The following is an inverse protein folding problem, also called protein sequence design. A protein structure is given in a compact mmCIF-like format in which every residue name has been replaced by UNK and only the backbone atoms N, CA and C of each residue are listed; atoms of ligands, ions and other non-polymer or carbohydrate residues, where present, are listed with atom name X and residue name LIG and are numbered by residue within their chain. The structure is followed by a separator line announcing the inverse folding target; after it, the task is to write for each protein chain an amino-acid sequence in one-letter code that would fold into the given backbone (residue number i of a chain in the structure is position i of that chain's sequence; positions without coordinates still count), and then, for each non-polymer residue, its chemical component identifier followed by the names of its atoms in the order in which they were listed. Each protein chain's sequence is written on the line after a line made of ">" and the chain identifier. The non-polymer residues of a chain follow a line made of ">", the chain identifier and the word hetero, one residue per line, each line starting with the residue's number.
data_IF_805072853929
#
_entry.id   IF_805072853929
#
_cell.length_a   1.000
_cell.length_b   1.000
_cell.length_c   1.000
_cell.angle_alpha   90.00
_cell.angle_beta   90.00
_cell.angle_gamma   90.00
#
_symmetry.space_group_name_H-M   'P 1'
#
loop_
_entity.id
_entity.type
_entity.pdbx_description
1 polymer ?
#
# COMPACT_ATOMS: atom_id res chain seq x y z
N UNK A 1 5.50 -8.51 -24.33
CA UNK A 1 4.10 -9.10 -23.73
C UNK A 1 4.45 -10.21 -22.87
N UNK A 2 4.05 -10.39 -21.60
CA UNK A 2 4.33 -11.65 -20.31
C UNK A 2 2.92 -12.60 -20.87
N UNK A 3 3.81 -14.19 -21.36
CA UNK A 3 3.12 -14.97 -21.57
C UNK A 3 2.39 -16.25 -20.14
N UNK A 4 1.28 -16.74 -20.45
CA UNK A 4 1.43 -17.98 -19.58
C UNK A 4 2.69 -18.75 -19.43
N UNK A 5 3.33 -18.78 -19.85
CA UNK A 5 4.80 -19.56 -19.36
C UNK A 5 5.73 -18.39 -18.56
N UNK A 6 5.31 -17.27 -18.61
CA UNK A 6 6.32 -16.48 -17.95
C UNK A 6 5.69 -16.50 -16.28
N UNK A 7 3.98 -17.06 -15.87
CA UNK A 7 4.12 -17.08 -15.21
C UNK A 7 4.69 -17.70 -13.84
N UNK A 8 5.16 -17.48 -12.86
CA UNK A 8 5.37 -18.52 -11.18
C UNK A 8 4.85 -17.91 -10.32
N UNK A 9 5.08 -18.81 -9.49
CA UNK A 9 4.62 -18.32 -7.26
C UNK A 9 5.04 -17.29 -7.38
N UNK A 10 6.35 -16.99 -7.70
CA UNK A 10 7.03 -15.51 -6.78
C UNK A 10 7.05 -14.60 -7.82
N UNK A 11 6.62 -14.85 -9.38
CA UNK A 11 6.74 -13.55 -9.90
C UNK A 11 4.89 -13.12 -9.65
N UNK A 12 4.13 -13.80 -9.62
CA UNK A 12 2.78 -13.38 -9.10
C UNK A 12 2.66 -13.22 -7.45
N UNK A 13 3.54 -13.41 -6.59
CA UNK A 13 3.04 -13.08 -5.62
C UNK A 13 3.62 -11.58 -5.34
N UNK A 14 5.32 -11.28 -5.97
CA UNK A 14 5.55 -9.85 -6.18
C UNK A 14 5.49 -8.72 -6.95
N UNK A 15 4.07 -9.82 -7.66
CA UNK A 15 3.20 -8.51 -8.92
C UNK A 15 1.87 -7.72 -8.16
N UNK A 16 1.39 -8.91 -7.40
CA UNK A 16 -0.08 -8.28 -6.59
C UNK A 16 0.15 -8.18 -5.18
N UNK A 17 1.46 -8.51 -4.67
CA UNK A 17 1.40 -7.88 -2.95
C UNK A 17 2.55 -6.67 -2.56
N UNK A 18 2.57 -6.34 -1.47
CA UNK A 18 1.06 -5.63 -0.77
C UNK A 18 -0.02 -5.46 -1.25
N UNK A 19 -1.27 -5.80 -1.13
CA UNK A 19 -2.87 -5.72 -1.59
C UNK A 19 -2.63 -3.96 -2.18
N UNK A 20 -2.33 -3.30 -1.30
CA UNK A 20 -2.58 -1.51 -1.63
C UNK A 20 -1.36 -0.87 -2.32
N UNK A 21 -0.25 -1.76 -3.18
CA UNK A 21 0.69 -1.24 -3.29
C UNK A 21 1.46 0.09 -2.33
N UNK A 22 1.26 1.14 -3.20
CA UNK A 22 1.90 2.39 -2.98
C UNK A 22 1.17 3.65 -2.17
N UNK A 23 -0.43 2.99 -2.56
CA UNK A 23 -1.75 3.81 -2.54
C UNK A 23 -1.91 4.58 -1.22
N UNK A 24 -1.38 3.76 0.22
CA UNK A 24 -1.74 4.44 0.99
C UNK A 24 -0.52 5.58 1.69
N UNK A 25 0.71 5.03 1.56
CA UNK A 25 1.97 6.07 1.28
C UNK A 25 1.56 7.33 0.73
N UNK A 26 1.05 7.32 -0.49
CA UNK A 26 0.60 8.57 -1.33
C UNK A 26 -0.14 9.41 -0.45
N UNK A 27 -1.25 8.83 -0.20
CA UNK A 27 -2.57 9.74 0.97
C UNK A 27 -2.18 10.22 1.81
N UNK A 28 -1.20 8.92 2.60
CA UNK A 28 -0.09 9.61 3.99
C UNK A 28 0.73 11.01 3.82
N UNK A 29 0.94 11.24 2.24
CA UNK A 29 2.45 12.06 2.31
C UNK A 29 1.37 13.40 1.73
N UNK A 30 0.67 12.91 0.81
CA UNK A 30 -0.20 14.22 0.23
C UNK A 30 -1.31 14.87 1.65
N UNK A 31 -1.08 14.25 2.66
CA UNK A 31 -2.46 15.09 3.09
C UNK A 31 -2.25 16.08 4.25
N UNK A 32 -2.77 17.09 3.84
CA UNK A 32 -2.47 18.15 4.46
C UNK A 32 -3.77 18.05 6.08
N UNK A 33 -3.16 18.39 7.41
CA UNK A 33 -3.64 18.41 8.46
C UNK A 33 -3.96 19.54 8.48
N UNK A 34 -5.18 19.57 9.48
CA UNK A 34 -5.41 21.29 9.80
C UNK A 34 -4.96 21.80 10.59
N UNK A 35 -4.78 23.19 11.05
CA UNK A 35 -4.40 23.32 12.71
C UNK A 35 -5.23 22.94 13.49
N UNK A 36 -4.71 22.99 14.69
CA UNK A 36 -5.40 22.22 16.01
C UNK A 36 -6.17 20.94 15.42
N UNK A 37 -5.41 20.06 14.58
CA UNK A 37 -5.83 18.90 14.79
C UNK A 37 -4.86 17.66 13.89
N UNK A 38 -5.08 16.34 14.46
CA UNK A 38 -4.20 15.24 13.91
C UNK A 38 -5.31 14.40 12.83
N UNK A 39 -4.00 13.31 12.02
CA UNK A 39 -4.56 12.58 11.31
C UNK A 39 -4.19 11.43 11.50
N UNK A 40 -4.85 10.29 11.48
CA UNK A 40 -4.23 8.57 11.64
C UNK A 40 -4.74 8.02 11.21
N UNK A 41 -3.53 6.82 10.54
CA UNK A 41 -4.27 5.78 9.67
C UNK A 41 -3.96 4.40 10.83
N UNK A 42 -5.22 3.11 10.35
CA UNK A 42 -4.89 2.24 11.19
C UNK A 42 -4.48 0.86 9.56
N UNK A 43 -3.31 0.45 10.77
CA UNK A 43 -2.54 -0.24 9.36
C UNK A 43 -2.14 -1.92 9.39
N UNK A 44 -3.40 -2.44 10.54
CA UNK A 44 -3.61 -3.53 10.56
C UNK A 44 -3.33 -3.80 11.84
N UNK A 45 -3.97 -5.09 12.47
CA UNK A 45 -4.16 -5.15 14.00
C UNK A 45 -4.23 -4.27 14.89
N UNK A 46 -2.65 -3.90 15.43
CA UNK A 46 -3.12 -2.62 16.52
C UNK A 46 -1.67 -1.50 16.04
N UNK A 47 -1.25 -1.74 14.36
CA UNK A 47 -0.26 -0.89 14.20
C UNK A 47 -0.73 0.66 13.48
N UNK A 48 -0.85 1.93 14.30
CA UNK A 48 -1.26 2.96 13.86
C UNK A 48 -0.44 3.92 13.75
N UNK A 49 -0.56 4.72 12.25
CA UNK A 49 0.53 5.67 11.74
C UNK A 49 -0.13 6.93 11.90
#
# INVERSE_FOLDING_TARGET
>A
MRTIQDVTKDTWLRETFPEWGTWLNEEIRDKQVEPNSFAMWWLGCTGIW
#
